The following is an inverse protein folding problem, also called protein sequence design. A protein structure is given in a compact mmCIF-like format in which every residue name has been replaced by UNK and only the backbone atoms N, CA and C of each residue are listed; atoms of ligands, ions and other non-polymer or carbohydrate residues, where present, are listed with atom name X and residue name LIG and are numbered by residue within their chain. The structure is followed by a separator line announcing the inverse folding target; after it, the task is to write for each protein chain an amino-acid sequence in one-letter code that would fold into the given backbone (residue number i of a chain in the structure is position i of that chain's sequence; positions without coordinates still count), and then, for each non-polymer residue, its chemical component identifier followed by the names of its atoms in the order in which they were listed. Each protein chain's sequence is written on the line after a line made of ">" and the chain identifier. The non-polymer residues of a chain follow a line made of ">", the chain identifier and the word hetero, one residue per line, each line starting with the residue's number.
data_IF_145975829039
#
_entry.id   IF_145975829039
#
_cell.length_a   1.000
_cell.length_b   1.000
_cell.length_c   1.000
_cell.angle_alpha   90.00
_cell.angle_beta   90.00
_cell.angle_gamma   90.00
#
_symmetry.space_group_name_H-M   'P 1'
#
loop_
_entity.id
_entity.type
_entity.pdbx_description
1 polymer ?
#
# COMPACT_ATOMS: atom_id res chain seq x y z
N UNK A 1 -61.42 -38.30 7.08
CA UNK A 1 -60.63 -38.32 6.16
C UNK A 1 -60.08 -36.72 5.74
N UNK A 2 -58.87 -36.71 5.86
CA UNK A 2 -58.41 -35.77 6.28
C UNK A 2 -56.86 -36.03 6.09
N UNK A 3 -55.93 -35.35 4.31
CA UNK A 3 -54.89 -35.28 4.43
C UNK A 3 -53.96 -34.35 4.86
N UNK A 4 -53.12 -35.09 5.71
CA UNK A 4 -51.80 -34.04 6.26
C UNK A 4 -50.52 -33.97 4.96
N UNK A 5 -50.64 -32.30 4.49
CA UNK A 5 -49.61 -32.13 3.90
C UNK A 5 -48.65 -31.63 4.05
N UNK A 6 -47.46 -32.58 4.45
CA UNK A 6 -46.01 -32.64 5.24
C UNK A 6 -45.28 -31.27 4.19
N UNK A 7 -45.44 -29.68 4.57
CA UNK A 7 -44.60 -28.59 3.62
C UNK A 7 -42.91 -29.07 4.17
N UNK A 8 -41.98 -29.31 2.77
CA UNK A 8 -40.64 -29.88 3.09
C UNK A 8 -39.92 -27.97 3.09
N UNK A 9 -39.66 -27.58 4.49
CA UNK A 9 -38.80 -26.17 4.66
C UNK A 9 -37.21 -26.59 3.89
N UNK A 10 -36.98 -26.37 2.50
CA UNK A 10 -35.93 -26.43 2.21
C UNK A 10 -34.51 -25.09 2.56
N UNK A 11 -34.04 -25.37 3.21
CA UNK A 11 -32.98 -24.40 4.05
C UNK A 11 -31.64 -24.50 3.02
N UNK A 12 -32.31 -23.35 1.77
CA UNK A 12 -31.05 -22.73 1.03
C UNK A 12 -30.22 -22.26 2.07
N UNK A 13 -28.94 -22.66 2.04
CA UNK A 13 -27.82 -22.45 2.64
C UNK A 13 -26.73 -21.31 1.68
N UNK A 14 -27.30 -19.89 1.65
CA UNK A 14 -26.34 -19.54 0.52
C UNK A 14 -25.16 -19.19 0.82
N UNK A 15 -23.73 -20.00 0.30
CA UNK A 15 -22.50 -19.74 0.28
C UNK A 15 -22.20 -18.38 -0.15
N UNK A 16 -21.74 -17.31 0.80
CA UNK A 16 -21.77 -16.08 -0.36
C UNK A 16 -19.96 -16.56 -0.25
N UNK A 17 -19.60 -16.89 -1.12
CA UNK A 17 -18.15 -16.03 -2.03
C UNK A 17 -17.68 -15.05 -2.36
N UNK A 18 -17.25 -14.56 -1.14
CA UNK A 18 -16.60 -13.54 -1.41
C UNK A 18 -15.64 -13.40 -2.43
N UNK A 19 -16.11 -12.79 -3.75
CA UNK A 19 -14.82 -13.08 -4.48
C UNK A 19 -14.32 -11.69 -4.40
N UNK A 20 -13.00 -11.93 -3.80
CA UNK A 20 -11.83 -11.41 -4.21
C UNK A 20 -11.81 -10.21 -5.68
N UNK A 21 -11.96 -8.74 -5.10
CA UNK A 21 -11.59 -8.16 -7.06
C UNK A 21 -10.14 -8.70 -7.27
N UNK A 22 -10.37 -9.58 -8.08
CA UNK A 22 -8.65 -9.90 -8.59
C UNK A 22 -8.81 -8.39 -9.62
N UNK A 23 -7.93 -7.74 -8.78
CA UNK A 23 -7.21 -6.39 -9.72
C UNK A 23 -6.74 -7.11 -11.15
N UNK A 24 -6.91 -7.53 -11.66
CA UNK A 24 -6.42 -7.93 -13.56
C UNK A 24 -5.85 -6.54 -13.85
N UNK A 25 -4.59 -6.50 -14.01
CA UNK A 25 -3.76 -5.44 -14.60
C UNK A 25 -4.58 -5.66 -16.16
N UNK A 26 -5.24 -5.50 -16.34
CA UNK A 26 -5.50 -5.27 -17.98
C UNK A 26 -4.50 -4.88 -18.53
N UNK A 27 -3.55 -5.40 -19.16
CA UNK A 27 -2.16 -5.00 -20.52
C UNK A 27 -3.30 -4.85 -21.51
N UNK A 28 -3.51 -3.62 -21.75
CA UNK A 28 -3.81 -3.56 -23.20
C UNK A 28 -3.44 -3.26 -24.14
N UNK A 29 -3.36 -4.79 -25.37
CA UNK A 29 -3.03 -4.71 -26.23
C UNK A 29 -3.78 -4.15 -27.12
N UNK A 30 -2.83 -3.30 -27.66
CA UNK A 30 -3.72 -2.72 -28.74
C UNK A 30 -3.42 -3.65 -30.13
N UNK A 31 -4.64 -3.76 -30.47
CA UNK A 31 -4.58 -4.77 -31.88
C UNK A 31 -3.96 -4.24 -32.87
N UNK A 32 -2.98 -4.98 -32.83
CA UNK A 32 -2.12 -5.29 -34.20
C UNK A 32 -2.86 -5.43 -35.28
N UNK A 33 -2.54 -4.47 -35.94
CA UNK A 33 -3.25 -4.21 -37.32
C UNK A 33 -2.40 -4.66 -38.71
N UNK A 34 -2.42 -6.15 -38.60
CA UNK A 34 -1.33 -6.43 -39.77
C UNK A 34 -1.92 -5.90 -40.98
N UNK A 35 -0.66 -5.63 -41.71
CA UNK A 35 -0.11 -5.18 -43.27
C UNK A 35 -0.53 -3.43 -43.61
N UNK A 36 -0.57 -2.66 -42.04
CA UNK A 36 -0.73 -1.14 -41.94
C UNK A 36 0.60 -0.92 -41.60
N UNK A 37 1.57 -1.57 -40.85
CA UNK A 37 2.72 -1.18 -40.15
C UNK A 37 4.12 -1.53 -41.20
N UNK A 38 4.72 -0.61 -40.93
CA UNK A 38 6.06 -0.70 -41.91
C UNK A 38 6.74 -2.04 -40.92
N UNK A 39 7.75 -2.49 -41.56
CA UNK A 39 8.93 -3.51 -40.71
C UNK A 39 9.74 -2.53 -39.59
N UNK A 40 9.89 -2.72 -38.41
CA UNK A 40 10.68 -2.22 -37.37
C UNK A 40 10.02 -3.06 -35.88
N UNK A 41 10.44 -2.23 -34.94
CA UNK A 41 10.06 -2.28 -33.69
C UNK A 41 9.00 -1.23 -33.32
N UNK A 42 7.55 -1.10 -32.65
CA UNK A 42 6.96 -0.71 -32.45
C UNK A 42 7.10 -0.31 -30.79
N UNK A 43 7.09 1.05 -30.38
CA UNK A 43 7.56 1.37 -29.09
C UNK A 43 5.97 2.49 -28.72
N UNK A 44 5.94 2.43 -27.53
CA UNK A 44 4.84 3.73 -26.72
C UNK A 44 5.41 4.68 -25.95
N UNK A 45 5.34 5.84 -26.04
CA UNK A 45 5.41 6.86 -25.30
C UNK A 45 4.27 6.61 -24.20
N UNK A 46 5.00 6.75 -22.91
CA UNK A 46 4.58 6.77 -21.64
C UNK A 46 3.33 7.63 -21.18
N UNK A 47 2.55 7.10 -20.35
CA UNK A 47 1.52 8.23 -19.14
C UNK A 47 2.10 7.73 -18.03
N UNK A 48 2.30 9.04 -17.19
CA UNK A 48 2.80 9.04 -15.72
C UNK A 48 1.41 8.73 -15.02
N UNK A 49 1.20 7.21 -14.03
CA UNK A 49 0.71 6.87 -13.41
C UNK A 49 0.86 6.94 -11.78
N UNK A 50 -0.11 7.24 -11.04
CA UNK A 50 0.48 7.47 -9.79
C UNK A 50 -0.36 5.83 -9.13
N UNK A 51 1.14 5.21 -7.98
CA UNK A 51 0.73 3.79 -7.75
C UNK A 51 0.59 4.50 -5.94
N UNK A 52 -0.15 4.46 -5.58
CA UNK A 52 -0.99 5.21 -3.88
C UNK A 52 -0.33 3.69 -3.00
N UNK A 53 0.59 3.99 -2.05
CA UNK A 53 0.83 2.46 -1.01
C UNK A 53 0.12 3.43 -0.07
N UNK A 54 -0.97 2.75 0.89
CA UNK A 54 -1.52 3.08 1.82
C UNK A 54 -1.18 2.06 3.16
N UNK A 55 -0.48 2.70 4.18
CA UNK A 55 -0.46 1.96 5.18
C UNK A 55 -1.62 2.08 6.57
N UNK A 56 -2.20 1.20 6.89
CA UNK A 56 -3.05 1.05 8.05
C UNK A 56 -2.55 0.04 9.21
N UNK A 57 -2.47 0.28 10.29
CA UNK A 57 -2.51 -0.68 11.73
C UNK A 57 -4.27 -0.72 11.93
N UNK A 58 -4.35 -2.22 11.73
CA UNK A 58 -5.84 -2.68 12.90
C UNK A 58 -5.33 -2.96 14.31
N UNK A 59 -5.79 -2.92 15.04
CA UNK A 59 -5.76 -3.22 16.49
C UNK A 59 -7.15 -4.37 16.84
N UNK A 60 -7.09 -5.21 16.49
CA UNK A 60 -8.31 -6.12 17.30
C UNK A 60 -8.34 -6.39 18.82
N UNK A 61 -9.23 -5.73 19.63
CA UNK A 61 -9.68 -6.15 20.81
C UNK A 61 -10.71 -7.33 20.92
N UNK A 62 -10.03 -8.21 21.73
CA UNK A 62 -10.48 -9.35 22.53
C UNK A 62 -10.82 -9.63 23.85
N UNK A 63 -12.08 -9.40 24.78
CA UNK A 63 -12.14 -8.66 26.14
C UNK A 63 -11.87 -10.13 26.47
N UNK A 64 -11.50 -9.74 27.90
CA UNK A 64 -11.04 -11.10 29.39
C UNK A 64 -12.20 -11.63 29.43
N UNK A 65 -12.09 -12.80 29.76
CA UNK A 65 -12.96 -13.53 30.34
C UNK A 65 -13.90 -13.38 31.58
N UNK A 66 -13.16 -12.45 32.39
CA UNK A 66 -13.49 -11.59 33.53
C UNK A 66 -14.43 -10.03 33.56
N UNK A 67 -14.12 -9.97 31.47
CA UNK A 67 -14.45 -8.09 31.72
C UNK A 67 -15.68 -7.83 32.12
N UNK A 68 -16.82 -8.99 32.08
CA UNK A 68 -18.46 -8.28 32.89
C UNK A 68 -17.57 -7.86 34.56
N UNK A 69 -16.86 -8.48 34.99
CA UNK A 69 -16.80 -8.24 36.33
C UNK A 69 -15.48 -6.93 36.64
N UNK A 70 -14.40 -6.51 35.67
CA UNK A 70 -13.80 -6.26 36.32
C UNK A 70 -13.78 -4.41 36.84
N UNK A 71 -15.04 -3.58 36.43
CA UNK A 71 -15.44 -2.55 37.34
C UNK A 71 -15.59 -2.92 38.85
N UNK A 72 -16.38 -4.04 38.60
CA UNK A 72 -16.44 -4.24 40.14
C UNK A 72 -15.44 -4.65 41.07
N UNK A 73 -14.81 -5.47 40.86
CA UNK A 73 -13.27 -6.45 40.95
C UNK A 73 -12.32 -5.06 41.01
N UNK A 74 -12.13 -4.92 40.12
CA UNK A 74 -10.88 -4.39 40.20
C UNK A 74 -11.30 -2.41 39.21
N UNK A 75 -12.31 -2.19 39.65
CA UNK A 75 -12.55 -0.20 39.74
C UNK A 75 -11.70 -0.08 37.99
N UNK A 76 -12.20 -0.73 37.36
CA UNK A 76 -12.23 -0.83 35.14
C UNK A 76 -13.34 -0.52 35.12
N UNK A 77 -13.38 0.89 34.36
CA UNK A 77 -14.56 1.33 34.08
C UNK A 77 -14.64 1.55 32.64
N UNK A 78 -13.44 1.28 32.19
CA UNK A 78 -12.86 1.21 30.27
C UNK A 78 -12.76 -0.05 29.47
N UNK A 79 -13.26 -0.66 30.38
CA UNK A 79 -13.56 -2.46 29.54
C UNK A 79 -14.93 -2.52 29.21
N UNK A 80 -14.52 -3.25 27.22
CA UNK A 80 -15.24 -3.20 26.20
C UNK A 80 -15.66 -4.78 26.51
N UNK A 81 -16.85 -5.02 26.55
CA UNK A 81 -17.73 -6.35 26.56
C UNK A 81 -17.51 -7.44 25.26
N UNK A 82 -17.36 -6.36 24.08
CA UNK A 82 -17.53 -7.27 23.06
C UNK A 82 -16.00 -6.91 22.53
N UNK A 83 -16.01 -7.57 21.34
CA UNK A 83 -14.72 -7.76 20.60
C UNK A 83 -15.00 -6.93 19.56
N UNK A 84 -14.19 -6.18 19.38
CA UNK A 84 -13.94 -4.85 17.76
C UNK A 84 -12.26 -4.34 17.39
N UNK A 85 -12.50 -4.21 16.28
CA UNK A 85 -11.36 -3.96 15.49
C UNK A 85 -11.28 -2.26 15.69
N UNK A 86 -9.90 -1.32 15.71
CA UNK A 86 -10.08 -0.22 15.38
C UNK A 86 -8.91 -0.30 14.41
N UNK A 87 -9.06 0.63 13.46
CA UNK A 87 -8.29 1.47 12.20
C UNK A 87 -7.51 2.50 12.67
N UNK A 88 -5.78 2.80 12.21
CA UNK A 88 -5.39 4.06 12.07
C UNK A 88 -4.78 4.00 10.89
N UNK A 89 -4.68 5.33 10.02
CA UNK A 89 -4.05 5.33 8.70
C UNK A 89 -2.98 5.67 9.25
N UNK A 90 -1.69 5.10 8.79
CA UNK A 90 -0.08 5.57 9.31
C UNK A 90 0.34 6.70 8.53
N UNK A 91 -0.01 5.94 6.70
CA UNK A 91 0.37 6.91 6.17
C UNK A 91 -0.04 6.99 4.66
N UNK A 92 0.77 7.28 3.71
CA UNK A 92 0.43 7.36 2.09
C UNK A 92 1.35 7.41 1.45
N UNK A 93 2.63 6.79 0.36
CA UNK A 93 3.24 7.14 -0.18
C UNK A 93 3.00 6.88 -1.19
N UNK A 94 3.25 7.89 -2.63
CA UNK A 94 2.83 7.78 -4.01
C UNK A 94 4.35 7.41 -4.65
N UNK A 95 4.78 6.64 -5.58
CA UNK A 95 5.22 6.17 -6.79
C UNK A 95 4.68 6.61 -7.80
N UNK A 96 5.47 7.47 -8.39
CA UNK A 96 5.23 7.56 -10.32
C UNK A 96 5.35 6.44 -10.85
N UNK A 97 4.92 5.50 -11.88
CA UNK A 97 4.97 4.47 -12.96
C UNK A 97 4.68 5.06 -14.54
N UNK A 98 5.12 4.38 -15.29
CA UNK A 98 5.23 4.63 -16.75
C UNK A 98 3.80 3.67 -16.97
N UNK A 99 2.86 3.93 -17.67
CA UNK A 99 1.36 2.95 -18.86
C UNK A 99 1.70 3.47 -20.14
N UNK A 100 1.69 2.64 -21.01
CA UNK A 100 2.11 3.08 -22.53
C UNK A 100 0.91 3.92 -22.78
N UNK A 101 1.21 4.77 -23.75
CA UNK A 101 -0.06 5.96 -24.68
C UNK A 101 0.08 4.93 -25.52
N UNK A 102 -1.97 4.48 -25.71
CA UNK A 102 -1.74 3.80 -26.88
C UNK A 102 -2.16 4.66 -28.73
N UNK A 103 -2.03 5.97 -28.19
CA UNK A 103 -2.31 7.14 -28.94
C UNK A 103 -1.16 7.54 -29.18
N UNK A 104 0.14 7.02 -28.51
CA UNK A 104 1.14 7.90 -28.89
C UNK A 104 2.37 6.84 -29.07
N UNK A 105 2.19 5.55 -29.96
CA UNK A 105 2.71 4.68 -30.83
C UNK A 105 3.40 4.90 -31.95
N UNK A 106 5.12 4.61 -31.76
CA UNK A 106 6.02 5.13 -32.79
C UNK A 106 6.47 3.96 -33.02
N UNK A 107 6.86 3.52 -34.71
CA UNK A 107 7.88 2.67 -35.25
C UNK A 107 9.15 2.78 -35.50
N UNK A 108 10.29 2.08 -34.36
CA UNK A 108 11.47 2.11 -35.03
C UNK A 108 11.52 1.31 -36.60
N UNK A 109 12.17 1.97 -37.68
CA UNK A 109 12.19 1.59 -38.90
C UNK A 109 13.03 0.49 -39.04
N UNK A 110 13.61 -0.27 -39.04
CA UNK A 110 15.08 -1.55 -39.54
C UNK A 110 15.48 -1.10 -41.00
N UNK A 111 16.31 -0.07 -41.28
CA UNK A 111 17.35 -0.08 -42.26
C UNK A 111 18.33 -1.11 -42.79
N UNK A 112 17.80 -1.82 -44.02
CA UNK A 112 19.16 -2.56 -44.47
C UNK A 112 20.53 -2.26 -44.75
N UNK A 113 20.62 -0.61 -44.50
CA UNK A 113 21.71 -0.19 -44.99
C UNK A 113 22.36 0.22 -43.48
N UNK A 114 21.76 0.34 -42.25
CA UNK A 114 22.31 0.63 -40.95
C UNK A 114 22.62 -0.84 -40.03
N UNK A 115 23.38 -0.77 -39.52
CA UNK A 115 23.51 -1.76 -38.47
C UNK A 115 21.65 -1.73 -37.20
N UNK A 116 20.96 -2.83 -36.95
CA UNK A 116 19.96 -2.74 -36.80
C UNK A 116 20.18 -1.58 -35.36
N UNK A 117 19.26 -0.90 -34.67
CA UNK A 117 19.69 -0.43 -33.70
C UNK A 117 18.88 -1.11 -32.58
N UNK A 118 19.94 -1.51 -31.57
CA UNK A 118 19.39 -2.21 -30.38
C UNK A 118 18.33 -1.54 -29.46
N UNK A 119 17.26 -1.79 -29.85
CA UNK A 119 16.04 -1.02 -28.68
C UNK A 119 15.31 -1.95 -27.50
N UNK A 120 15.67 -1.68 -26.50
CA UNK A 120 14.89 -2.26 -25.02
C UNK A 120 14.17 -1.61 -24.68
N UNK A 121 13.07 -2.28 -24.46
CA UNK A 121 11.44 -2.08 -24.12
C UNK A 121 11.34 -2.62 -22.87
N UNK A 122 10.36 -2.15 -22.15
CA UNK A 122 9.35 -2.34 -21.02
C UNK A 122 8.72 -3.74 -21.62
N UNK A 123 8.07 -4.25 -20.57
CA UNK A 123 7.61 -5.29 -20.90
C UNK A 123 5.89 -5.05 -21.14
N UNK A 124 5.75 -4.17 -21.14
CA UNK A 124 4.34 -3.29 -21.84
C UNK A 124 4.34 -2.56 -22.98
N UNK A 125 6.26 -2.54 -23.85
CA UNK A 125 6.36 -1.84 -24.71
C UNK A 125 6.81 -0.35 -24.64
N UNK A 126 6.94 0.53 -23.51
CA UNK A 126 7.36 1.08 -23.36
C UNK A 126 8.93 1.64 -23.28
N UNK A 127 9.75 2.46 -24.62
CA UNK A 127 10.79 2.80 -25.10
C UNK A 127 12.05 3.29 -23.67
N UNK A 128 12.81 1.86 -23.27
CA UNK A 128 13.82 2.53 -22.10
C UNK A 128 15.53 3.07 -22.81
N UNK A 129 15.50 2.16 -23.89
CA UNK A 129 16.69 2.63 -24.67
C UNK A 129 17.12 2.24 -25.89
N UNK A 130 17.88 3.14 -26.46
CA UNK A 130 18.19 2.99 -28.07
C UNK A 130 19.99 2.94 -27.69
N UNK A 131 20.21 1.57 -29.02
CA UNK A 131 21.72 1.77 -29.16
C UNK A 131 22.36 1.01 -27.55
N UNK A 132 21.62 0.82 -26.40
CA UNK A 132 21.89 0.53 -25.29
C UNK A 132 20.94 -0.53 -24.78
N UNK A 133 21.38 -1.28 -23.40
CA UNK A 133 20.70 -1.84 -22.41
C UNK A 133 20.18 -0.82 -21.29
N UNK A 134 19.03 -1.31 -20.92
CA UNK A 134 18.35 -0.44 -19.94
C UNK A 134 17.82 -1.63 -18.66
N UNK A 135 17.82 -0.95 -17.53
CA UNK A 135 17.32 -1.69 -16.36
C UNK A 135 15.75 -1.62 -16.38
N UNK A 136 15.32 -2.43 -16.29
CA UNK A 136 13.60 -2.43 -16.20
C UNK A 136 13.05 -1.65 -15.40
N UNK A 137 11.99 -1.05 -14.96
CA UNK A 137 11.61 -0.38 -14.14
C UNK A 137 11.59 -1.47 -12.72
N UNK A 138 11.44 -0.74 -11.43
CA UNK A 138 11.58 -1.32 -10.44
C UNK A 138 10.20 -1.87 -10.29
N UNK A 139 9.77 -3.19 -9.53
CA UNK A 139 8.51 -3.19 -9.02
C UNK A 139 7.85 -2.79 -8.10
N UNK A 140 6.03 -2.20 -8.51
CA UNK A 140 5.58 -1.14 -7.28
C UNK A 140 5.99 -2.10 -6.19
N UNK A 141 5.19 -1.46 -5.01
CA UNK A 141 4.61 -2.07 -3.81
C UNK A 141 3.64 -3.13 -3.99
N UNK A 142 3.33 -4.19 -3.31
CA UNK A 142 2.14 -4.97 -3.37
C UNK A 142 1.44 -5.06 -2.43
N UNK A 143 0.12 -5.23 -2.35
CA UNK A 143 -0.54 -5.16 -0.62
C UNK A 143 -0.24 -6.72 0.10
N UNK A 144 -0.01 -6.17 1.23
CA UNK A 144 -0.06 -7.16 2.24
C UNK A 144 -0.36 -6.44 3.61
N UNK A 145 0.02 -7.99 4.62
CA UNK A 145 -0.50 -8.20 5.52
C UNK A 145 0.58 -8.54 6.69
N UNK A 146 0.89 -7.86 7.74
CA UNK A 146 2.11 -8.06 8.43
C UNK A 146 1.41 -8.29 9.94
N UNK A 147 1.44 -9.42 10.39
CA UNK A 147 1.14 -9.52 11.93
C UNK A 147 1.77 -8.72 13.09
N UNK A 148 1.80 -7.90 13.52
CA UNK A 148 2.78 -7.63 14.65
C UNK A 148 3.07 -8.30 15.93
N UNK A 149 4.31 -9.18 16.13
CA UNK A 149 4.47 -9.73 17.67
C UNK A 149 4.01 -9.10 18.91
N UNK A 150 2.34 -9.15 19.31
CA UNK A 150 2.30 -8.72 20.34
C UNK A 150 2.95 -9.87 21.82
N UNK A 151 3.48 -9.70 23.04
CA UNK A 151 4.00 -10.32 23.71
C UNK A 151 2.06 -11.27 23.86
N UNK A 152 2.19 -12.29 23.95
CA UNK A 152 1.22 -13.48 24.35
C UNK A 152 1.39 -13.21 25.85
N UNK A 153 -0.11 -13.13 26.32
CA UNK A 153 -0.19 -12.84 27.63
C UNK A 153 -1.04 -14.10 27.79
N UNK A 154 -0.09 -15.25 28.83
CA UNK A 154 -0.77 -16.60 28.76
C UNK A 154 -1.21 -16.69 30.47
N UNK A 155 -2.58 -16.24 31.06
CA UNK A 155 -2.87 -16.29 31.86
C UNK A 155 -3.30 -17.38 32.27
N UNK A 156 -3.31 -18.53 31.30
CA UNK A 156 -3.91 -19.81 32.20
C UNK A 156 -2.55 -20.54 32.86
N UNK A 157 -0.91 -20.00 32.54
CA UNK A 157 -0.44 -20.39 32.95
C UNK A 157 -0.12 -20.08 34.69
N UNK A 158 -0.77 -18.53 34.90
CA UNK A 158 -0.95 -18.35 36.47
C UNK A 158 -2.48 -18.36 37.33
N UNK A 159 -3.19 -19.42 36.48
CA UNK A 159 -4.55 -19.60 37.22
C UNK A 159 -3.96 -20.20 38.56
N UNK A 160 -4.57 -20.22 39.61
CA UNK A 160 -4.37 -21.17 40.74
C UNK A 160 -5.41 -22.56 40.90
N UNK A 161 -5.03 -23.30 41.49
CA UNK A 161 -5.86 -24.46 41.69
C UNK A 161 -7.11 -24.28 41.71
N UNK A 162 -7.83 -23.17 42.80
CA UNK A 162 -8.33 -23.05 43.38
C UNK A 162 -9.97 -22.23 42.11
N UNK A 163 -9.05 -21.39 41.21
CA UNK A 163 -9.41 -20.39 40.19
C UNK A 163 -10.48 -21.74 39.25
N UNK A 164 -9.32 -23.05 39.46
CA UNK A 164 -9.84 -24.16 38.14
C UNK A 164 -11.18 -24.91 38.30
N UNK A 165 -11.07 -24.82 39.81
CA UNK A 165 -12.36 -25.80 40.55
C UNK A 165 -13.71 -24.94 41.06
N UNK A 166 -13.40 -23.57 40.93
CA UNK A 166 -14.65 -23.15 40.80
C UNK A 166 -15.68 -22.98 40.14
N UNK A 167 -16.75 -22.93 40.80
CA UNK A 167 -18.15 -24.04 39.56
C UNK A 167 -18.93 -22.58 38.87
N UNK A 168 -18.53 -21.56 39.54
CA UNK A 168 -18.98 -20.17 38.56
C UNK A 168 -17.91 -19.32 37.99
N UNK A 169 -18.00 -18.31 36.67
CA UNK A 169 -17.42 -17.76 36.62
C UNK A 169 -17.09 -16.47 37.70
N UNK A 170 -18.30 -15.94 37.97
CA UNK A 170 -18.04 -14.87 38.55
C UNK A 170 -17.17 -15.33 39.90
N UNK A 171 -16.97 -16.54 40.77
CA UNK A 171 -16.49 -16.66 42.06
C UNK A 171 -14.60 -16.96 41.78
N UNK A 172 -14.50 -17.58 40.24
CA UNK A 172 -12.91 -17.48 39.03
C UNK A 172 -12.79 -15.82 39.36
N UNK A 173 -13.32 -15.13 39.01
CA UNK A 173 -13.24 -13.75 39.18
C UNK A 173 -12.66 -13.30 39.82
N UNK A 174 -13.80 -13.45 41.37
CA UNK A 174 -12.81 -12.83 42.67
C UNK A 174 -11.86 -13.42 43.07
N UNK A 175 -11.64 -14.65 42.90
CA UNK A 175 -10.26 -15.22 42.98
C UNK A 175 -9.22 -14.62 42.43
N UNK A 176 -8.98 -14.61 40.94
CA UNK A 176 -8.51 -13.71 40.02
C UNK A 176 -7.89 -12.28 40.96
N UNK A 177 -9.13 -11.68 40.81
CA UNK A 177 -8.83 -10.46 41.57
C UNK A 177 -8.16 -10.37 42.88
N UNK A 178 -8.49 -11.26 43.59
CA UNK A 178 -7.48 -11.66 45.11
C UNK A 178 -6.29 -11.84 44.53
N UNK A 179 -5.73 -12.99 43.65
CA UNK A 179 -4.21 -13.05 43.27
C UNK A 179 -3.86 -11.54 42.57
N UNK A 180 -4.51 -10.69 41.77
CA UNK A 180 -3.68 -9.80 41.56
C UNK A 180 -3.30 -8.39 42.99
N UNK A 181 -4.31 -8.78 44.05
CA UNK A 181 -3.87 -7.75 44.41
C UNK A 181 -2.83 -8.52 45.40
N UNK A 182 -3.07 -9.23 45.47
CA UNK A 182 -1.91 -10.12 46.31
C UNK A 182 -0.45 -10.20 45.60
N UNK A 183 -0.47 -9.67 44.66
CA UNK A 183 0.85 -9.68 44.09
C UNK A 183 1.08 -8.17 43.98
N UNK A 184 0.34 -7.52 44.02
CA UNK A 184 0.40 -6.05 44.23
C UNK A 184 1.17 -5.76 45.77
N UNK A 185 1.03 -6.62 46.22
CA UNK A 185 0.97 -6.60 47.64
C UNK A 185 2.62 -6.80 48.16
N UNK A 186 2.92 -8.49 47.23
CA UNK A 186 3.96 -8.57 47.72
C UNK A 186 5.43 -8.02 46.80
N UNK A 187 4.32 -7.06 45.30
CA UNK A 187 5.66 -6.56 44.64
C UNK A 187 6.01 -4.69 45.66
N UNK A 188 4.99 -4.72 46.65
CA UNK A 188 5.08 -3.48 47.20
C UNK A 188 5.94 -3.51 48.14
N UNK A 189 6.27 -4.59 49.12
CA UNK A 189 6.81 -5.11 50.38
C UNK A 189 8.05 -5.38 49.81
N UNK A 190 8.09 -6.15 48.34
CA UNK A 190 9.60 -6.44 47.98
C UNK A 190 10.17 -5.03 47.70
N UNK A 191 9.69 -4.13 47.49
CA UNK A 191 9.99 -2.27 46.75
C UNK A 191 10.57 -1.81 48.39
N UNK A 192 9.66 -2.22 49.43
CA UNK A 192 9.95 -1.27 50.74
C UNK A 192 11.04 -2.10 51.56
N UNK A 193 11.27 -2.83 50.99
CA UNK A 193 12.45 -4.05 52.04
C UNK A 193 11.49 -4.77 53.31
N UNK A 194 10.22 -5.28 52.99
CA UNK A 194 9.62 -5.47 53.93
C UNK A 194 9.12 -6.82 53.65
N UNK A 195 9.48 -7.67 52.69
CA UNK A 195 9.31 -9.01 52.50
C UNK A 195 9.62 -9.88 53.31
N UNK A 196 9.48 -11.03 53.23
CA UNK A 196 10.17 -11.97 54.10
C UNK A 196 11.81 -12.37 53.62
N UNK A 197 11.50 -12.39 52.51
CA UNK A 197 12.56 -12.92 51.12
C UNK A 197 12.95 -11.85 51.15
N UNK A 198 14.42 -10.78 51.44
CA UNK A 198 14.65 -9.86 50.17
C UNK A 198 15.94 -9.98 50.02
N UNK A 199 16.06 -9.82 48.33
CA UNK A 199 17.65 -10.34 47.19
C UNK A 199 18.50 -9.25 48.12
N UNK A 200 19.34 -9.83 48.00
CA UNK A 200 20.72 -8.83 48.39
C UNK A 200 21.22 -8.57 47.20
N UNK A 201 20.87 -9.18 45.68
CA UNK A 201 21.26 -8.51 44.65
C UNK A 201 20.55 -7.74 43.74
N UNK A 202 20.57 -6.67 43.30
CA UNK A 202 19.49 -5.66 42.38
C UNK A 202 19.64 -6.53 41.57
N UNK A 203 19.78 -7.87 40.58
CA UNK A 203 19.99 -8.48 39.49
C UNK A 203 18.16 -9.53 39.89
N UNK A 204 19.00 -10.13 40.97
CA UNK A 204 17.82 -11.01 41.34
C UNK A 204 16.95 -10.40 41.86
N UNK A 205 16.19 -8.88 42.84
CA UNK A 205 15.30 -8.12 42.51
C UNK A 205 14.69 -7.99 41.51
N UNK A 206 15.20 -7.35 40.50
CA UNK A 206 15.05 -6.99 39.29
C UNK A 206 14.16 -7.93 38.98
N UNK A 207 14.52 -9.42 38.72
CA UNK A 207 14.11 -10.70 38.07
C UNK A 207 12.75 -10.87 38.68
N UNK A 208 12.41 -10.85 39.93
CA UNK A 208 11.59 -11.25 40.94
C UNK A 208 10.74 -10.42 40.55
N UNK A 209 10.55 -8.70 40.44
CA UNK A 209 9.87 -7.64 39.73
C UNK A 209 9.38 -8.50 38.47
N UNK A 210 9.99 -8.16 37.66
CA UNK A 210 9.43 -8.81 36.64
C UNK A 210 8.55 -9.79 36.39
N UNK A 211 8.77 -10.94 37.10
CA UNK A 211 7.70 -12.17 37.07
C UNK A 211 6.42 -12.37 37.92
N UNK A 212 6.55 -10.91 38.73
CA UNK A 212 5.66 -9.89 39.32
C UNK A 212 4.95 -9.70 38.33
N UNK A 213 5.51 -8.56 37.60
CA UNK A 213 4.40 -8.02 36.64
C UNK A 213 3.95 -8.77 35.36
N UNK A 214 5.17 -9.71 35.06
CA UNK A 214 4.36 -10.40 34.14
C UNK A 214 3.33 -11.64 34.31
N UNK A 215 2.68 -11.67 35.53
CA UNK A 215 1.63 -12.43 36.30
C UNK A 215 0.91 -11.81 36.27
N UNK A 216 1.10 -10.22 37.06
CA UNK A 216 -0.35 -9.21 37.25
C UNK A 216 -0.78 -9.17 36.04
N UNK A 217 0.22 -8.68 34.87
CA UNK A 217 -0.35 -8.08 33.61
C UNK A 217 -1.37 -9.52 33.17
N UNK A 218 -0.76 -10.95 32.88
CA UNK A 218 -1.49 -12.22 32.66
C UNK A 218 -2.66 -11.95 33.08
N UNK A 219 -2.85 -11.96 34.31
CA UNK A 219 -4.53 -12.63 35.07
C UNK A 219 -5.01 -11.24 34.74
N UNK A 220 -4.75 -9.92 35.15
CA UNK A 220 -5.32 -8.82 34.48
C UNK A 220 -6.33 -8.38 33.29
N UNK A 221 -5.06 -9.28 32.60
CA UNK A 221 -5.81 -9.64 31.09
C UNK A 221 -6.68 -10.23 31.13
N UNK A 222 -7.34 -11.45 31.85
CA UNK A 222 -8.90 -11.69 32.01
C UNK A 222 -9.61 -11.20 32.37
N UNK A 223 -9.56 -10.06 33.12
CA UNK A 223 -10.49 -9.11 33.02
C UNK A 223 -11.01 -7.92 32.00
N UNK A 224 -9.31 -7.03 31.47
CA UNK A 224 -9.67 -5.60 30.60
C UNK A 224 -8.96 -6.34 28.92
N UNK A 225 -8.94 -7.51 28.99
CA UNK A 225 -9.34 -7.87 27.09
C UNK A 225 -7.73 -8.00 27.36
N UNK A 226 -6.73 -8.45 25.83
CA UNK A 226 -6.11 -7.93 24.89
C UNK A 226 -5.93 -7.53 23.65
N UNK A 227 -5.08 -6.95 23.03
CA UNK A 227 -5.19 -6.75 21.75
C UNK A 227 -4.39 -6.85 20.85
N UNK A 228 -4.96 -7.72 20.30
CA UNK A 228 -3.51 -7.99 18.29
C UNK A 228 -3.53 -6.58 17.68
N UNK A 229 -2.15 -6.49 16.79
CA UNK A 229 -1.95 -5.82 15.85
C UNK A 229 -1.69 -6.16 14.66
N UNK A 230 -2.08 -5.89 13.51
CA UNK A 230 -1.84 -5.86 12.20
C UNK A 230 -1.11 -4.73 11.40
N UNK A 231 -0.43 -5.06 10.75
CA UNK A 231 -0.18 -3.66 9.83
C UNK A 231 -0.58 -4.44 8.74
N UNK A 232 -1.29 -3.62 7.94
CA UNK A 232 -1.79 -3.40 6.29
C UNK A 232 -1.71 -2.39 5.33
N UNK A 233 -0.89 -3.31 4.27
CA UNK A 233 -0.95 -2.38 3.14
C UNK A 233 -1.81 -2.94 1.95
N UNK A 234 -2.43 -1.70 1.39
CA UNK A 234 -3.42 -1.42 0.40
C UNK A 234 -2.52 -0.54 -0.47
N UNK A 235 -2.86 -0.91 -1.83
CA UNK A 235 -2.45 -0.61 -3.18
C UNK A 235 -3.28 0.15 -3.89
N UNK A 236 -3.37 1.48 -4.18
CA UNK A 236 -4.61 2.09 -5.40
C UNK A 236 -3.47 2.26 -6.72
N UNK A 237 -4.14 1.87 -7.95
CA UNK A 237 -3.19 2.62 -9.52
C UNK A 237 -4.04 3.74 -9.72
N UNK A 238 -3.76 5.11 -9.89
CA UNK A 238 -4.78 6.04 -10.59
C UNK A 238 -3.68 6.62 -11.95
N UNK A 239 -4.19 6.34 -13.05
CA UNK A 239 -3.60 7.35 -13.66
C UNK A 239 -4.37 8.82 -14.19
N UNK A 240 -4.09 9.89 -13.58
CA UNK A 240 -4.65 10.96 -13.70
C UNK A 240 -4.48 11.82 -15.37
N UNK A 241 -5.33 11.91 -16.25
CA UNK A 241 -5.17 12.28 -18.11
C UNK A 241 -5.55 13.57 -17.74
N UNK A 242 -5.97 14.69 -17.08
CA UNK A 242 -6.50 15.49 -16.63
C UNK A 242 -5.76 16.37 -15.28
N UNK A 243 -5.72 17.47 -14.95
CA UNK A 243 -6.38 17.87 -13.72
C UNK A 243 -7.54 17.47 -13.09
N UNK A 244 -7.14 16.79 -11.83
CA UNK A 244 -7.97 16.55 -10.64
C UNK A 244 -8.34 17.22 -9.48
N UNK A 245 -9.30 17.42 -9.04
CA UNK A 245 -10.18 18.26 -7.79
C UNK A 245 -10.81 17.62 -6.73
N UNK A 246 -10.14 17.27 -5.95
CA UNK A 246 -10.61 16.36 -4.55
C UNK A 246 -11.46 15.18 -4.74
N UNK A 247 -10.93 14.44 -5.62
CA UNK A 247 -11.34 13.13 -6.40
C UNK A 247 -11.22 12.10 -5.16
N UNK A 248 -12.23 11.65 -4.92
CA UNK A 248 -12.30 10.37 -3.69
C UNK A 248 -11.70 9.36 -4.35
N UNK A 249 -10.37 8.91 -3.96
CA UNK A 249 -10.06 7.29 -3.87
C UNK A 249 -10.61 6.16 -3.48
N UNK A 250 -10.81 6.54 -1.82
CA UNK A 250 -11.10 5.50 -1.05
C UNK A 250 -11.79 6.53 0.08
N UNK A 251 -12.18 5.68 1.50
CA UNK A 251 -12.54 6.20 2.59
C UNK A 251 -12.39 5.59 3.67
N UNK A 252 -11.42 6.26 4.81
CA UNK A 252 -11.35 5.66 5.51
C UNK A 252 -12.33 5.65 6.68
N UNK A 253 -12.27 4.86 7.61
CA UNK A 253 -13.25 4.65 8.68
C UNK A 253 -12.51 3.78 10.36
N UNK A 254 -12.82 4.61 11.07
CA UNK A 254 -11.70 4.21 12.56
C UNK A 254 -12.14 2.81 12.82
N UNK A 255 -13.52 2.36 12.40
CA UNK A 255 -14.18 1.00 12.33
C UNK A 255 -13.59 -0.36 11.73
N UNK A 256 -14.04 0.57 10.29
CA UNK A 256 -13.87 -0.28 9.34
C UNK A 256 -12.88 -0.63 8.20
N UNK A 257 -12.01 0.63 8.56
CA UNK A 257 -10.72 0.25 7.74
C UNK A 257 -10.66 1.27 6.39
N UNK A 258 -10.75 0.41 5.25
CA UNK A 258 -10.17 1.37 3.94
C UNK A 258 -12.17 0.59 3.44
N UNK A 259 -12.90 1.66 3.11
CA UNK A 259 -14.35 1.35 2.53
C UNK A 259 -14.24 2.05 1.10
N UNK A 260 -15.09 1.50 0.39
CA UNK A 260 -15.40 2.03 -1.27
C UNK A 260 -15.57 3.68 -1.15
N UNK A 261 -15.32 3.95 -2.03
CA UNK A 261 -15.07 5.33 -2.68
C UNK A 261 -16.67 5.85 -2.21
N UNK A 262 -18.16 5.12 -2.48
CA UNK A 262 -19.22 5.58 -1.79
C UNK A 262 -19.66 5.48 -0.86
N UNK A 263 -18.54 4.82 -0.14
CA UNK A 263 -19.12 4.57 1.65
C UNK A 263 -19.70 5.50 2.49
N UNK A 264 -20.66 6.29 2.69
CA UNK A 264 -20.43 6.79 3.40
C UNK A 264 -20.12 6.90 5.26
N UNK A 265 -19.54 5.27 5.39
CA UNK A 265 -18.84 4.90 6.52
C UNK A 265 -17.77 5.53 7.23
N UNK A 266 -16.92 5.98 6.07
CA UNK A 266 -15.71 6.63 6.37
C UNK A 266 -15.71 7.94 6.09
N UNK A 267 -14.26 8.92 6.08
CA UNK A 267 -13.77 9.83 5.92
C UNK A 267 -13.25 9.70 4.46
N UNK A 268 -13.58 11.00 3.21
CA UNK A 268 -12.87 10.88 2.20
C UNK A 268 -11.10 11.04 2.17
N UNK A 269 -10.70 9.68 1.85
CA UNK A 269 -9.41 10.38 1.39
C UNK A 269 -9.34 10.87 -0.22
N UNK A 270 -8.61 12.06 -0.46
CA UNK A 270 -8.50 12.86 -1.76
C UNK A 270 -7.67 12.81 -2.68
N UNK A 271 -7.40 12.74 -4.20
CA UNK A 271 -6.66 13.20 -4.17
C UNK A 271 -6.58 14.37 -5.51
N UNK A 272 -5.61 15.37 -5.24
CA UNK A 272 -5.76 16.41 -5.92
C UNK A 272 -4.72 16.57 -7.50
N UNK A 273 -4.52 16.80 -8.24
CA UNK A 273 -3.76 16.82 -9.25
C UNK A 273 -3.84 17.87 -10.13
N UNK A 274 -2.99 19.14 -9.85
CA UNK A 274 -2.67 20.11 -10.61
C UNK A 274 -1.49 19.98 -11.16
N UNK A 275 -1.67 20.83 -12.62
CA UNK A 275 -0.73 20.93 -14.09
C UNK A 275 -0.24 22.45 -13.49
N UNK A 276 1.11 22.60 -12.87
CA UNK A 276 1.94 23.40 -12.77
C UNK A 276 2.32 24.61 -14.05
N UNK A 277 1.91 24.19 -14.87
CA UNK A 277 2.24 24.58 -16.73
C UNK A 277 3.46 24.82 -16.78
N UNK A 278 4.68 24.47 -16.10
CA UNK A 278 5.67 24.83 -16.22
C UNK A 278 6.39 24.90 -17.66
N UNK A 279 6.02 23.93 -18.74
CA UNK A 279 6.17 23.58 -19.74
C UNK A 279 5.32 24.42 -20.80
N UNK A 280 5.89 25.32 -21.57
CA UNK A 280 5.99 25.77 -22.57
C UNK A 280 5.33 25.08 -24.18
N UNK A 281 4.23 25.62 -24.53
CA UNK A 281 3.82 24.99 -25.66
C UNK A 281 5.22 24.91 -27.00
N UNK A 282 4.47 23.90 -27.81
CA UNK A 282 6.00 23.81 -29.15
C UNK A 282 5.60 25.08 -29.68
N UNK A 283 6.66 25.31 -29.90
CA UNK A 283 6.36 26.65 -30.78
C UNK A 283 6.16 26.38 -32.12
N UNK A 284 5.03 26.63 -32.88
CA UNK A 284 4.69 26.24 -34.35
C UNK A 284 4.70 27.89 -35.22
N UNK A 285 5.80 27.39 -36.41
CA UNK A 285 6.31 28.35 -37.19
C UNK A 285 5.54 28.40 -38.15
N UNK A 286 4.10 27.81 -38.23
CA UNK A 286 3.12 27.50 -39.39
C UNK A 286 3.95 27.02 -40.45
N UNK A 287 5.42 26.37 -40.89
CA UNK A 287 5.69 25.99 -41.19
C UNK A 287 5.42 24.38 -41.84
N UNK A 288 4.87 24.07 -42.80
CA UNK A 288 4.91 22.79 -42.92
C UNK A 288 6.51 21.45 -42.73
N UNK A 289 5.83 20.70 -41.73
CA UNK A 289 7.17 19.99 -41.57
C UNK A 289 7.27 19.18 -42.35
N UNK A 290 8.85 19.10 -42.79
CA UNK A 290 9.25 18.46 -43.91
C UNK A 290 9.43 16.67 -43.13
N UNK A 291 9.30 16.02 -44.43
CA UNK A 291 8.96 14.48 -44.36
C UNK A 291 10.48 13.94 -43.53
N UNK A 292 11.54 14.57 -43.46
CA UNK A 292 13.16 13.93 -42.42
C UNK A 292 12.10 14.37 -40.95
N UNK A 293 11.79 15.23 -40.57
CA UNK A 293 11.11 15.73 -39.27
C UNK A 293 10.33 14.34 -38.81
N UNK A 294 9.33 13.18 -39.90
CA UNK A 294 8.60 12.42 -39.50
C UNK A 294 9.27 11.11 -38.86
N UNK A 295 10.46 11.19 -39.49
CA UNK A 295 11.73 9.92 -39.22
C UNK A 295 12.13 10.10 -38.09
N UNK A 296 12.37 11.29 -37.27
CA UNK A 296 12.91 11.08 -35.79
C UNK A 296 12.44 10.43 -34.56
N UNK A 297 13.48 9.62 -33.76
CA UNK A 297 12.64 9.17 -32.59
C UNK A 297 11.62 10.34 -31.64
N UNK A 298 10.91 9.81 -31.28
CA UNK A 298 9.56 10.79 -30.38
C UNK A 298 10.08 10.23 -28.97
N UNK A 299 9.76 11.64 -28.16
CA UNK A 299 9.62 11.41 -26.52
C UNK A 299 9.32 12.41 -25.90
N UNK A 300 9.43 12.28 -24.78
CA UNK A 300 8.60 13.42 -24.09
C UNK A 300 9.40 14.32 -23.24
N UNK A 301 8.67 15.57 -23.02
CA UNK A 301 9.22 16.26 -21.96
C UNK A 301 8.21 16.62 -21.19
N UNK A 302 8.32 16.19 -20.17
CA UNK A 302 6.96 15.82 -18.89
C UNK A 302 6.90 17.33 -18.34
N UNK A 303 5.64 17.39 -18.35
CA UNK A 303 4.88 18.66 -17.06
C UNK A 303 5.13 18.26 -16.33
N UNK A 304 5.33 19.80 -14.36
CA UNK A 304 5.48 18.90 -13.46
C UNK A 304 3.73 19.05 -12.90
N UNK A 305 3.51 18.59 -11.94
CA UNK A 305 2.30 18.53 -11.53
C UNK A 305 2.22 18.27 -9.74
N UNK A 306 1.48 19.31 -9.27
CA UNK A 306 1.35 19.25 -7.84
C UNK A 306 0.31 18.11 -7.40
N UNK A 307 1.07 16.95 -6.95
CA UNK A 307 0.19 15.89 -6.27
C UNK A 307 -0.12 16.20 -4.89
N UNK A 308 -1.29 16.31 -4.04
CA UNK A 308 -1.46 16.46 -3.38
C UNK A 308 -2.90 15.41 -2.30
N UNK A 309 -2.40 14.38 -1.80
CA UNK A 309 -3.38 13.53 -1.19
C UNK A 309 -3.48 13.95 0.18
N UNK A 310 -5.11 13.79 0.59
CA UNK A 310 -5.55 14.24 2.27
C UNK A 310 -6.96 13.39 2.73
N UNK A 311 -6.80 13.48 3.83
CA UNK A 311 -7.96 12.41 4.67
C UNK A 311 -8.47 14.05 5.64
N UNK A 312 -9.78 14.40 4.89
CA UNK A 312 -10.54 15.43 5.07
C UNK A 312 -9.53 16.93 5.15
N UNK A 313 -9.42 17.62 5.76
CA UNK A 313 -8.49 19.10 6.15
C UNK A 313 -6.74 18.45 6.59
N UNK A 314 -6.55 17.15 6.62
CA UNK A 314 -5.23 16.18 7.23
C UNK A 314 -4.45 15.91 5.33
N UNK A 315 -3.48 16.84 4.93
CA UNK A 315 -2.64 16.66 4.72
C UNK A 315 -1.74 15.42 4.77
N UNK A 316 -2.29 14.29 4.06
CA UNK A 316 -1.01 12.71 3.80
C UNK A 316 -0.01 12.41 2.84
N UNK A 317 0.04 13.47 1.83
CA UNK A 317 1.05 13.49 1.25
C UNK A 317 1.11 14.42 -0.08
N UNK A 318 1.80 15.40 0.24
CA UNK A 318 2.09 16.22 -1.21
C UNK A 318 3.19 16.59 -2.13
N UNK A 319 3.47 16.32 -2.96
CA UNK A 319 4.86 16.64 -3.83
C UNK A 319 4.67 16.98 -5.55
N UNK A 320 5.38 17.53 -6.20
CA UNK A 320 5.65 17.87 -7.29
C UNK A 320 6.17 16.64 -7.53
N UNK A 321 5.82 16.10 -9.12
CA UNK A 321 5.53 14.64 -9.68
C UNK A 321 6.00 15.52 -11.14
N UNK A 322 6.78 14.45 -12.17
CA UNK A 322 6.97 14.77 -13.91
C UNK A 322 5.88 14.11 -13.90
N UNK A 323 5.04 14.57 -15.06
CA UNK A 323 4.16 14.07 -15.25
C UNK A 323 4.14 14.10 -16.90
N UNK A 324 3.98 12.65 -17.85
CA UNK A 324 4.16 13.05 -19.11
C UNK A 324 2.95 13.66 -20.02
N UNK A 325 2.09 13.35 -19.88
CA UNK A 325 0.26 13.87 -20.09
C UNK A 325 0.33 15.30 -19.58
N UNK A 326 0.98 16.03 -18.88
CA UNK A 326 1.36 17.49 -18.98
C UNK A 326 2.51 18.08 -20.16
N UNK A 327 3.37 17.00 -20.05
CA UNK A 327 4.11 17.66 -20.72
C UNK A 327 4.29 18.05 -22.70
N UNK A 328 5.01 17.90 -23.75
CA UNK A 328 4.65 18.15 -24.78
C UNK A 328 5.72 16.60 -25.24
N UNK A 329 5.10 16.50 -26.42
CA UNK A 329 6.59 15.20 -27.27
C UNK A 329 6.90 16.19 -28.12
N UNK A 330 8.52 16.10 -28.44
CA UNK A 330 9.27 15.98 -28.99
C UNK A 330 10.16 15.24 -29.82
N UNK A 331 11.14 15.43 -30.59
CA UNK A 331 11.61 14.71 -31.58
C UNK A 331 13.27 15.08 -31.39
N UNK A 332 14.10 13.42 -31.47
CA UNK A 332 15.41 13.71 -31.71
C UNK A 332 16.04 13.20 -33.29
N UNK A 333 16.68 14.39 -33.59
CA UNK A 333 16.96 14.00 -35.05
C UNK A 333 17.86 13.46 -35.41
N UNK A 334 17.12 12.35 -36.35
CA UNK A 334 17.77 11.17 -36.70
C UNK A 334 19.06 11.33 -37.62
N UNK A 335 19.49 12.38 -37.32
CA UNK A 335 20.76 12.60 -38.55
C UNK A 335 21.57 12.23 -36.86
N UNK A 336 21.51 12.04 -36.15
CA UNK A 336 21.93 11.05 -34.52
C UNK A 336 22.46 9.66 -34.40
N UNK A 337 21.33 8.84 -35.53
CA UNK A 337 21.49 7.89 -35.32
C UNK A 337 22.08 7.26 -36.72
N UNK A 338 23.50 7.38 -37.00
CA UNK A 338 23.73 7.83 -38.56
C UNK A 338 25.10 6.85 -38.75
N UNK A 339 26.02 6.21 -39.57
CA UNK A 339 26.71 5.16 -39.55
C UNK A 339 28.11 6.00 -39.14
N UNK A 340 28.28 7.01 -38.74
CA UNK A 340 29.54 7.90 -38.17
C UNK A 340 29.48 7.87 -36.68
N UNK A 341 28.25 7.51 -36.01
CA UNK A 341 28.26 7.59 -34.52
C UNK A 341 27.37 6.68 -33.99
N UNK A 342 27.34 5.81 -33.04
CA UNK A 342 26.74 4.84 -32.21
C UNK A 342 26.03 6.11 -31.08
N UNK A 343 25.16 6.69 -31.41
CA UNK A 343 24.16 7.57 -30.66
C UNK A 343 23.92 6.33 -29.62
N UNK A 344 23.94 6.74 -28.16
CA UNK A 344 23.08 5.73 -27.32
C UNK A 344 22.18 6.79 -26.42
N UNK A 345 21.06 6.52 -26.27
CA UNK A 345 19.96 7.14 -25.59
C UNK A 345 19.25 6.41 -24.54
N UNK A 346 19.40 6.71 -22.95
CA UNK A 346 18.12 6.12 -22.53
C UNK A 346 17.16 7.04 -22.38
N UNK A 347 15.99 6.25 -21.61
CA UNK A 347 15.05 7.21 -21.24
C UNK A 347 13.93 6.97 -20.12
N UNK A 348 13.70 7.91 -19.47
CA UNK A 348 12.38 6.99 -18.32
C UNK A 348 11.58 6.65 -18.85
N UNK A 349 11.71 5.33 -17.77
CA UNK A 349 10.25 4.70 -17.79
C UNK A 349 9.06 4.92 -17.56
N UNK A 350 9.04 6.38 -16.43
CA UNK A 350 7.97 6.74 -15.98
C UNK A 350 7.25 8.16 -17.10
N UNK A 351 8.53 8.78 -17.31
CA UNK A 351 8.11 10.13 -17.76
C UNK A 351 7.90 10.04 -19.56
N UNK A 352 9.38 9.02 -20.38
CA UNK A 352 9.75 8.89 -21.47
C UNK A 352 10.76 9.78 -21.94
N UNK A 353 11.34 10.91 -21.22
CA UNK A 353 12.04 12.27 -21.18
C UNK A 353 13.52 11.26 -21.20
N UNK A 354 14.32 11.95 -22.21
CA UNK A 354 15.53 11.79 -22.38
C UNK A 354 16.30 11.73 -20.81
N UNK A 355 17.08 10.86 -20.40
CA UNK A 355 17.67 10.69 -19.24
C UNK A 355 19.52 10.82 -19.59
N UNK A 356 19.91 10.36 -20.82
CA UNK A 356 20.99 10.12 -21.27
C UNK A 356 21.48 9.92 -22.59
N UNK A 357 22.43 10.84 -22.68
CA UNK A 357 22.38 10.91 -24.77
C UNK A 357 24.11 10.22 -24.69
N UNK A 358 24.94 9.29 -24.74
CA UNK A 358 25.91 9.42 -25.37
C UNK A 358 27.07 9.05 -26.99
N UNK A 359 27.26 9.61 -27.32
CA UNK A 359 27.88 9.68 -28.52
C UNK A 359 29.68 8.95 -28.57
N UNK A 360 29.42 7.56 -29.09
CA UNK A 360 30.65 7.33 -29.50
C UNK A 360 30.84 7.21 -30.91
N UNK A 361 32.17 7.62 -31.05
CA UNK A 361 33.04 7.92 -32.21
C UNK A 361 33.24 6.62 -32.35
N UNK A 362 32.34 6.26 -33.77
CA UNK A 362 33.44 4.38 -34.12
C UNK A 362 35.06 5.21 -34.85
N UNK A 363 35.61 4.66 -34.36
CA UNK A 363 37.17 4.93 -35.09
C UNK A 363 37.26 3.95 -36.21
N UNK A 364 37.22 4.55 -37.56
CA UNK A 364 37.13 3.80 -38.33
C UNK A 364 38.19 3.07 -38.77
#
# INVERSE_FOLDING_TARGET
>A
MSTHSLSRFALFLSLFATAAPTVSAQTAVAPYRPGLTAEGITYHLPLTGLHLTVQTRCRHYVPGEYAAYARALLDRKDVMLNAFDTWTLEGVKVDAFGTPDSTAAYTIRLDHRTSAPLVTLSPEGILLAVNAEATQPAALSQPGVRTIATPTLNADRYKTPDMLRAGSTARRAELAAAEIFDIRENRNQLIKGQADFNPKDGEQLKTMLAQLDEREKALTSLFVGTYTEEERTFTFDYLPRRTEQGRVLFRFSKYLGIVDPDDAAGMPVTLTVEDLQNIRPAYDDGKPKKKKDQEDLRYRVPGEAKVHVALGDETLYEANIPMAQFGRTEHLGGTLFNKKFNTKVWLSPTTGNVEKIELDQTDK
#
